data_IF_619986464502
#
_entry.id   IF_619986464502
#
_cell.length_a   1.000
_cell.length_b   1.000
_cell.length_c   1.000
_cell.angle_alpha   90.00
_cell.angle_beta   90.00
_cell.angle_gamma   90.00
#
_symmetry.space_group_name_H-M   'P 1'
#
loop_
_entity.id
_entity.type
_entity.pdbx_description
1 polymer ?
#
# COMPACT_ATOMS: atom_id res chain seq x y z
N UNK A 1 -10.28 65.89 -23.04
CA UNK A 1 -11.32 66.11 -22.24
C UNK A 1 -11.21 65.00 -21.13
N UNK A 2 -10.96 65.56 -19.98
CA UNK A 2 -11.40 65.04 -18.58
C UNK A 2 -12.43 65.13 -18.33
N UNK A 3 -13.28 63.78 -17.70
CA UNK A 3 -14.01 64.20 -16.28
C UNK A 3 -13.83 62.74 -15.42
N UNK A 4 -13.56 63.02 -14.55
CA UNK A 4 -13.45 62.14 -13.28
C UNK A 4 -14.49 62.69 -12.29
N UNK A 5 -15.49 61.53 -11.85
CA UNK A 5 -16.05 61.84 -10.58
C UNK A 5 -16.52 60.59 -10.08
N UNK A 6 -17.11 60.14 -8.52
CA UNK A 6 -16.27 60.70 -7.54
C UNK A 6 -16.30 59.07 -6.34
N UNK A 7 -15.39 59.48 -5.83
CA UNK A 7 -15.20 58.20 -4.15
C UNK A 7 -16.30 58.22 -3.24
N UNK A 8 -16.82 57.28 -2.69
CA UNK A 8 -17.59 57.78 -1.55
C UNK A 8 -17.06 56.73 -0.92
N UNK A 9 -16.09 57.27 0.20
CA UNK A 9 -15.75 56.35 1.89
C UNK A 9 -17.50 56.68 2.57
N UNK A 10 -17.00 55.50 3.55
CA UNK A 10 -18.34 55.43 4.52
C UNK A 10 -17.41 54.77 5.74
N UNK A 11 -17.23 55.91 7.37
CA UNK A 11 -16.55 55.43 8.22
C UNK A 11 -17.08 54.26 8.89
N UNK A 12 -16.09 53.80 9.82
CA UNK A 12 -15.83 53.07 10.88
C UNK A 12 -17.07 54.04 12.17
N UNK A 13 -17.75 52.82 12.78
CA UNK A 13 -18.28 52.90 13.93
C UNK A 13 -17.16 52.21 14.87
N UNK A 14 -16.63 52.46 16.22
CA UNK A 14 -15.70 51.51 16.96
C UNK A 14 -16.19 52.15 18.18
N UNK A 15 -17.06 51.34 19.09
CA UNK A 15 -17.02 51.11 20.22
C UNK A 15 -16.97 49.77 21.26
N UNK A 16 -15.61 49.57 22.34
CA UNK A 16 -15.46 50.29 23.27
C UNK A 16 -16.32 49.82 24.14
N UNK A 17 -16.19 49.04 25.32
CA UNK A 17 -15.33 48.05 26.48
C UNK A 17 -16.25 47.59 27.05
N UNK A 18 -15.70 46.72 27.94
CA UNK A 18 -16.18 46.49 29.40
C UNK A 18 -15.90 44.98 29.67
N UNK A 19 -14.47 45.33 30.69
CA UNK A 19 -13.98 43.32 31.03
C UNK A 19 -14.57 44.15 32.44
N UNK A 20 -14.60 43.48 33.25
CA UNK A 20 -14.69 43.21 34.77
C UNK A 20 -15.34 41.70 35.03
N UNK A 21 -14.34 40.77 36.05
CA UNK A 21 -14.50 39.67 36.63
C UNK A 21 -15.77 38.99 37.44
N UNK A 22 -16.39 38.18 37.33
CA UNK A 22 -16.28 37.71 38.81
C UNK A 22 -15.68 36.18 39.17
N UNK A 23 -15.04 35.64 40.21
CA UNK A 23 -14.34 34.57 40.51
C UNK A 23 -15.77 34.61 41.75
N UNK A 24 -16.69 33.45 41.58
CA UNK A 24 -17.22 32.90 42.96
C UNK A 24 -16.76 31.13 43.09
N UNK A 25 -16.13 31.11 44.16
CA UNK A 25 -15.57 29.62 44.80
C UNK A 25 -17.56 29.29 44.82
N UNK A 26 -18.24 28.07 44.59
CA UNK A 26 -19.16 27.34 45.56
C UNK A 26 -18.73 25.97 45.43
N UNK A 27 -18.44 25.66 46.25
CA UNK A 27 -18.34 24.39 46.87
C UNK A 27 -19.31 24.06 47.79
N UNK A 28 -20.32 23.20 47.18
CA UNK A 28 -21.72 21.60 47.49
C UNK A 28 -22.81 21.59 46.95
N UNK A 29 -22.77 20.06 46.57
CA UNK A 29 -23.95 19.72 46.42
C UNK A 29 -24.46 19.55 45.19
N UNK A 30 -24.06 18.29 44.16
CA UNK A 30 -24.93 17.63 43.35
C UNK A 30 -24.34 16.43 43.08
N UNK A 31 -24.94 15.63 43.83
CA UNK A 31 -24.52 13.98 43.91
C UNK A 31 -25.73 13.42 42.60
N UNK A 32 -25.96 12.82 42.34
CA UNK A 32 -26.94 12.46 41.58
C UNK A 32 -27.48 12.63 40.58
N UNK A 33 -26.62 12.79 38.76
CA UNK A 33 -26.96 12.39 37.78
C UNK A 33 -26.19 12.00 37.17
N UNK A 34 -25.66 10.45 37.22
CA UNK A 34 -25.16 8.75 36.58
C UNK A 34 -26.30 8.65 35.68
N UNK A 35 -26.67 9.83 34.41
CA UNK A 35 -27.04 9.24 33.23
C UNK A 35 -26.11 8.05 32.49
N UNK A 36 -26.41 6.38 32.80
CA UNK A 36 -26.55 5.55 31.85
C UNK A 36 -25.80 6.05 30.58
N UNK A 37 -24.26 6.47 30.31
CA UNK A 37 -23.78 6.40 29.25
C UNK A 37 -23.51 4.83 28.93
N UNK A 38 -24.39 3.49 29.28
CA UNK A 38 -23.34 2.46 28.64
C UNK A 38 -22.73 2.20 27.38
N UNK A 39 -22.22 1.60 26.83
CA UNK A 39 -21.45 1.76 26.01
C UNK A 39 -22.68 1.49 25.07
N UNK A 40 -22.58 2.37 24.17
CA UNK A 40 -23.01 2.06 22.74
C UNK A 40 -22.49 0.51 22.18
N UNK A 41 -23.95 -0.20 21.96
CA UNK A 41 -23.51 -1.17 21.32
C UNK A 41 -23.42 -0.83 19.94
N UNK A 42 -22.04 -1.29 19.27
CA UNK A 42 -21.35 -1.12 18.39
C UNK A 42 -22.17 -2.24 17.41
N UNK A 43 -22.75 -1.91 16.79
CA UNK A 43 -23.28 -2.76 15.47
C UNK A 43 -21.76 -3.37 14.89
N UNK A 44 -21.85 -5.04 15.11
CA UNK A 44 -20.54 -5.35 14.74
C UNK A 44 -21.10 -5.76 13.48
N UNK A 45 -20.91 -5.06 12.46
CA UNK A 45 -20.43 -4.99 11.43
C UNK A 45 -20.12 -6.90 11.11
N UNK A 46 -20.64 -7.72 10.83
CA UNK A 46 -20.11 -8.87 10.39
C UNK A 46 -19.41 -8.78 9.11
N UNK A 47 -17.91 -8.09 9.19
CA UNK A 47 -16.98 -7.83 8.22
C UNK A 47 -16.04 -8.95 8.18
N UNK A 48 -16.31 -9.87 8.75
CA UNK A 48 -15.45 -10.99 8.52
C UNK A 48 -16.12 -12.10 7.59
N UNK A 49 -15.02 -12.22 7.09
CA UNK A 49 -14.76 -14.02 5.66
C UNK A 49 -15.04 -14.91 6.08
N UNK A 50 -15.90 -16.11 5.83
CA UNK A 50 -15.37 -17.22 6.81
C UNK A 50 -14.55 -17.94 6.12
N UNK A 51 -14.10 -18.60 6.73
CA UNK A 51 -12.78 -19.96 6.53
C UNK A 51 -13.10 -20.89 6.23
N UNK A 52 -12.12 -22.31 6.11
CA UNK A 52 -11.97 -23.30 6.17
C UNK A 52 -13.07 -24.09 4.80
N UNK A 53 -13.57 -25.09 4.61
CA UNK A 53 -14.80 -24.99 4.60
C UNK A 53 -15.41 -24.80 3.93
N UNK A 54 -15.90 -23.06 4.37
CA UNK A 54 -16.24 -22.36 4.04
C UNK A 54 -15.79 -21.47 3.66
N UNK A 55 -15.00 -21.15 3.02
CA UNK A 55 -13.44 -20.02 2.62
C UNK A 55 -14.26 -20.01 0.87
N UNK A 56 -14.56 -18.45 0.57
CA UNK A 56 -14.95 -18.43 -0.39
C UNK A 56 -16.74 -18.78 -1.02
N UNK A 57 -17.69 -19.05 0.04
CA UNK A 57 -18.77 -19.26 -0.19
C UNK A 57 -19.42 -17.63 0.62
N UNK A 58 -18.95 -16.71 0.67
CA UNK A 58 -19.93 -15.73 0.93
C UNK A 58 -20.18 -14.95 -0.32
N UNK A 59 -21.58 -14.55 0.12
CA UNK A 59 -21.93 -13.85 -0.99
C UNK A 59 -21.91 -12.45 -1.31
N UNK A 60 -21.25 -11.86 -0.21
CA UNK A 60 -20.85 -10.30 -0.13
C UNK A 60 -19.83 -10.23 -1.12
N UNK A 61 -19.97 -9.24 -1.70
CA UNK A 61 -18.64 -8.63 -2.63
C UNK A 61 -17.42 -8.15 -2.22
N UNK A 62 -17.55 -7.59 -0.95
CA UNK A 62 -16.09 -7.75 -0.16
C UNK A 62 -15.30 -9.03 0.77
N UNK A 63 -15.77 -9.73 0.35
CA UNK A 63 -14.93 -10.90 0.57
C UNK A 63 -13.80 -12.09 -0.63
N UNK A 64 -12.94 -12.12 -0.47
CA UNK A 64 -12.23 -13.15 -0.96
C UNK A 64 -12.65 -14.33 -1.58
N UNK A 65 -13.22 -14.19 -2.79
CA UNK A 65 -13.59 -15.47 -3.75
C UNK A 65 -12.74 -16.69 -4.20
N UNK A 66 -11.76 -17.05 -2.95
CA UNK A 66 -10.74 -18.04 -2.95
C UNK A 66 -11.49 -19.12 -1.73
N UNK A 67 -11.37 -20.62 -2.33
CA UNK A 67 -11.70 -21.73 -1.61
C UNK A 67 -11.22 -22.49 -1.59
N UNK A 68 -10.34 -22.66 0.12
CA UNK A 68 -9.15 -23.37 0.49
C UNK A 68 -9.85 -24.05 1.96
N UNK A 69 -9.19 -25.18 2.51
CA UNK A 69 -9.21 -25.55 3.78
C UNK A 69 -8.66 -25.07 4.41
N UNK A 70 -7.49 -25.16 4.26
CA UNK A 70 -6.48 -24.11 5.07
C UNK A 70 -7.30 -22.67 5.94
N UNK A 71 -7.24 -21.97 4.66
CA UNK A 71 -7.41 -20.12 4.70
C UNK A 71 -8.52 -20.50 6.21
N UNK A 72 -8.03 -19.50 6.96
CA UNK A 72 -8.68 -18.45 8.47
C UNK A 72 -9.55 -17.49 7.99
N UNK A 73 -10.65 -17.45 8.95
CA UNK A 73 -11.35 -16.12 8.81
C UNK A 73 -10.65 -15.19 8.84
N UNK A 74 -10.58 -14.05 7.93
CA UNK A 74 -10.45 -13.13 7.27
C UNK A 74 -11.44 -12.06 7.54
N UNK A 75 -10.49 -10.66 7.41
CA UNK A 75 -11.65 -9.57 7.37
C UNK A 75 -11.91 -9.18 6.17
N UNK A 76 -13.08 -8.45 5.36
CA UNK A 76 -13.20 -8.09 4.42
C UNK A 76 -12.11 -6.90 3.58
N UNK A 77 -12.46 -7.31 2.31
CA UNK A 77 -11.12 -6.06 1.54
C UNK A 77 -11.85 -4.51 1.98
N UNK A 78 -10.91 -3.52 2.18
CA UNK A 78 -10.50 -2.43 2.25
C UNK A 78 -11.28 -2.04 0.39
N UNK A 79 -11.75 -0.54 0.77
CA UNK A 79 -11.82 0.27 -0.27
C UNK A 79 -10.66 0.85 -1.55
N UNK A 80 -9.81 0.23 -1.15
CA UNK A 80 -8.44 -0.10 -2.50
C UNK A 80 -7.12 -0.13 -1.06
N UNK A 81 -5.91 -1.12 -2.20
CA UNK A 81 -5.36 -1.48 -2.14
C UNK A 81 -3.78 -1.13 -3.01
N UNK A 82 -2.52 -0.90 -2.45
CA UNK A 82 -1.39 -0.35 -2.65
C UNK A 82 -0.40 -1.04 -3.06
N UNK A 83 0.41 -1.06 -3.79
CA UNK A 83 1.44 -1.89 -4.52
C UNK A 83 2.68 -0.89 -4.91
N UNK A 84 3.54 -1.10 -4.24
CA UNK A 84 5.07 -0.51 -4.80
C UNK A 84 5.37 -1.26 -5.33
N UNK A 85 5.81 -0.66 -7.13
CA UNK A 85 6.74 -1.70 -7.98
C UNK A 85 7.86 -0.91 -9.01
N UNK A 86 8.73 -1.33 -9.47
CA UNK A 86 9.48 -0.95 -10.68
C UNK A 86 9.29 -0.59 -12.34
N UNK A 87 7.85 -1.78 -12.41
CA UNK A 87 7.55 -1.97 -13.61
C UNK A 87 6.62 -0.74 -14.08
N UNK A 88 6.84 -0.21 -15.52
CA UNK A 88 6.34 1.11 -16.06
C UNK A 88 5.14 0.82 -15.91
N UNK A 89 4.19 1.99 -16.07
CA UNK A 89 2.56 1.94 -15.93
C UNK A 89 2.06 1.23 -16.85
N UNK A 90 2.95 1.66 -18.21
CA UNK A 90 2.58 0.82 -19.78
C UNK A 90 1.97 -0.42 -20.05
N UNK A 91 3.04 -1.41 -19.14
CA UNK A 91 3.13 -2.94 -19.11
C UNK A 91 2.16 -3.03 -18.23
N UNK A 92 2.16 -2.28 -16.96
CA UNK A 92 0.85 -3.33 -15.74
C UNK A 92 -0.67 -2.45 -16.09
N UNK A 93 -0.73 -1.06 -16.66
CA UNK A 93 -2.03 -1.21 -17.61
C UNK A 93 -2.59 -1.88 -18.67
N UNK A 94 -1.77 -2.49 -19.47
CA UNK A 94 -1.82 -3.73 -20.43
C UNK A 94 -1.88 -5.18 -19.69
N UNK A 95 -1.28 -5.48 -18.69
CA UNK A 95 -0.97 -7.42 -18.84
C UNK A 95 -1.32 -7.37 -17.06
N UNK A 96 -1.98 -6.29 -16.35
CA UNK A 96 -1.81 -6.37 -14.59
C UNK A 96 -0.81 -6.75 -13.94
N UNK A 97 -0.66 -7.55 -13.12
CA UNK A 97 0.35 -8.37 -12.15
C UNK A 97 0.11 -9.95 -12.58
N UNK A 98 1.37 -10.50 -12.47
CA UNK A 98 0.93 -12.09 -12.12
C UNK A 98 2.13 -12.27 -11.34
N UNK A 99 2.32 -13.49 -11.07
CA UNK A 99 3.11 -13.85 -9.68
C UNK A 99 4.10 -14.88 -10.17
N UNK A 100 5.22 -15.08 -9.01
CA UNK A 100 6.74 -15.45 -9.98
C UNK A 100 6.51 -16.91 -10.25
N UNK A 101 6.19 -17.71 -9.69
CA UNK A 101 5.57 -19.01 -9.87
C UNK A 101 3.88 -19.40 -9.25
N UNK A 102 4.50 -20.34 -8.67
CA UNK A 102 2.70 -21.45 -8.47
C UNK A 102 3.63 -21.97 -7.19
N UNK A 103 3.72 -21.20 -6.01
CA UNK A 103 4.20 -21.74 -4.85
C UNK A 103 3.12 -21.66 -4.25
N UNK A 104 2.45 -21.98 -3.46
CA UNK A 104 1.20 -21.80 -2.53
C UNK A 104 1.45 -21.42 -1.18
N UNK A 105 2.55 -21.97 -0.73
CA UNK A 105 3.28 -21.62 0.83
C UNK A 105 3.27 -19.92 1.32
N UNK A 106 2.21 -19.70 1.77
CA UNK A 106 2.08 -18.58 2.15
C UNK A 106 3.09 -18.39 3.28
N UNK A 107 3.79 -18.63 4.42
CA UNK A 107 4.85 -18.57 5.24
C UNK A 107 6.40 -18.61 4.38
N UNK A 108 6.37 -19.40 3.47
CA UNK A 108 7.35 -18.74 2.70
C UNK A 108 7.50 -18.01 1.99
N UNK A 109 6.50 -17.20 1.53
CA UNK A 109 5.84 -16.31 1.15
C UNK A 109 6.39 -15.15 1.56
N UNK A 110 5.98 -14.66 3.00
CA UNK A 110 5.69 -13.68 3.85
C UNK A 110 7.43 -13.52 4.39
N UNK A 111 8.53 -14.80 4.49
CA UNK A 111 9.47 -14.82 5.04
C UNK A 111 10.45 -14.40 3.37
N UNK A 112 10.16 -14.05 2.12
CA UNK A 112 10.61 -13.44 1.43
C UNK A 112 11.30 -14.56 -0.02
N UNK A 113 10.52 -15.67 -0.05
CA UNK A 113 10.07 -17.14 -0.72
C UNK A 113 11.90 -16.70 -1.42
N UNK A 114 12.73 -17.85 -0.74
CA UNK A 114 14.04 -17.42 -1.67
C UNK A 114 14.26 -18.20 -3.22
N UNK A 115 13.46 -18.96 -3.26
CA UNK A 115 13.33 -19.65 -4.80
C UNK A 115 12.57 -18.57 -5.73
N UNK A 116 11.97 -17.79 -5.55
CA UNK A 116 11.54 -16.73 -6.09
C UNK A 116 10.27 -17.44 -6.81
N UNK A 117 10.01 -18.44 -6.61
CA UNK A 117 8.58 -18.84 -7.63
C UNK A 117 7.07 -18.69 -6.44
N UNK A 118 6.96 -17.65 -5.37
CA UNK A 118 5.74 -17.30 -5.02
C UNK A 118 4.75 -17.40 -6.06
N UNK A 119 3.79 -17.91 -5.71
CA UNK A 119 1.75 -17.95 -6.19
C UNK A 119 1.85 -16.56 -5.78
N UNK A 120 2.35 -15.73 -4.69
CA UNK A 120 1.43 -14.53 -4.25
C UNK A 120 2.30 -12.89 -5.08
N UNK A 121 1.38 -12.52 -5.09
CA UNK A 121 1.49 -10.75 -5.23
C UNK A 121 0.97 -10.17 -4.49
N UNK A 122 2.09 -9.35 -3.40
CA UNK A 122 1.81 -8.96 -2.09
C UNK A 122 1.12 -7.42 -2.15
N UNK A 123 0.30 -6.80 -1.53
CA UNK A 123 -0.28 -5.75 -1.75
C UNK A 123 -0.36 -5.18 -0.59
N UNK A 124 -0.67 -3.74 -0.13
CA UNK A 124 -1.37 -3.27 1.35
C UNK A 124 -2.38 -2.19 1.38
N UNK A 125 -3.13 -2.30 2.27
CA UNK A 125 -4.46 -1.83 2.71
C UNK A 125 -4.03 0.10 3.30
N UNK A 126 -2.49 0.37 3.50
CA UNK A 126 -1.97 1.21 3.69
C UNK A 126 -1.19 1.87 3.16
N UNK A 127 -1.07 3.16 2.19
CA UNK A 127 -0.62 4.01 1.24
C UNK A 127 0.87 3.79 1.84
N UNK A 128 0.92 4.80 2.73
CA UNK A 128 2.13 4.83 3.74
C UNK A 128 3.16 3.34 3.66
N UNK A 129 2.71 2.40 3.49
CA UNK A 129 3.72 0.78 3.57
C UNK A 129 3.96 0.49 2.33
N UNK A 130 3.18 0.65 1.22
CA UNK A 130 3.41 0.77 0.06
C UNK A 130 5.01 1.28 -0.71
N UNK A 131 4.92 2.79 -0.27
CA UNK A 131 5.34 3.79 -0.42
C UNK A 131 7.27 3.62 -0.38
N UNK A 132 7.52 3.01 0.89
CA UNK A 132 8.49 2.25 1.26
C UNK A 132 9.33 1.29 0.31
N UNK A 133 8.28 0.07 -0.01
CA UNK A 133 8.67 -0.92 -1.23
C UNK A 133 8.76 -0.22 -2.38
N UNK A 134 7.80 0.97 -3.01
CA UNK A 134 8.34 1.75 -4.17
C UNK A 134 9.96 2.27 -4.34
N UNK A 135 10.51 2.79 -3.21
CA UNK A 135 11.23 3.34 -2.82
C UNK A 135 12.42 2.30 -3.05
N UNK A 136 12.44 1.45 -2.49
CA UNK A 136 13.41 0.09 -2.19
C UNK A 136 13.17 -0.31 -3.40
N UNK A 137 12.30 -0.80 -4.74
CA UNK A 137 12.15 -1.39 -5.90
C UNK A 137 12.83 -0.46 -6.56
N UNK A 138 12.41 1.24 -6.66
CA UNK A 138 12.75 2.37 -7.45
C UNK A 138 14.22 2.07 -7.46
N UNK A 139 14.62 1.60 -6.25
CA UNK A 139 16.78 2.21 -6.70
C UNK A 139 17.13 0.97 -7.83
N UNK A 140 16.68 0.28 -8.70
CA UNK A 140 16.81 -0.74 -9.63
C UNK A 140 16.60 0.02 -11.29
N UNK A 141 15.23 1.05 -10.49
CA UNK A 141 15.47 1.90 -11.69
C UNK A 141 16.77 3.01 -11.90
N UNK A 142 16.83 3.11 -10.47
CA UNK A 142 17.93 4.49 -10.64
C UNK A 142 19.58 4.04 -11.31
N UNK A 143 19.67 2.79 -10.63
CA UNK A 143 20.88 1.60 -10.80
C UNK A 143 20.84 1.58 -12.56
N UNK A 144 19.38 1.15 -12.94
CA UNK A 144 19.72 1.34 -14.70
C UNK A 144 20.21 2.64 -15.66
N UNK A 145 19.43 3.66 -14.78
CA UNK A 145 19.90 5.53 -15.41
C UNK A 145 21.15 5.50 -14.78
N UNK A 146 21.85 5.24 -13.73
CA UNK A 146 22.86 5.00 -13.54
C UNK A 146 24.49 4.60 -14.51
N UNK A 147 23.93 3.56 -15.10
CA UNK A 147 24.65 3.17 -15.80
C UNK A 147 24.20 3.50 -17.67
N UNK A 148 23.86 4.39 -17.49
CA UNK A 148 23.69 5.47 -18.75
C UNK A 148 24.58 5.93 -19.13
N UNK A 149 25.27 6.07 -20.23
CA UNK A 149 26.42 7.63 -19.62
C UNK A 149 25.80 8.65 -19.83
N UNK A 150 26.05 9.42 -19.20
CA UNK A 150 25.56 10.75 -19.25
C UNK A 150 26.36 11.52 -20.11
N UNK A 151 27.73 11.52 -20.43
CA UNK A 151 28.12 12.18 -21.16
C UNK A 151 28.72 11.20 -22.34
N UNK A 152 28.42 11.42 -23.46
CA UNK A 152 29.30 10.65 -24.43
C UNK A 152 30.86 11.15 -25.05
N UNK A 153 31.23 9.81 -25.37
CA UNK A 153 32.61 9.84 -25.49
C UNK A 153 33.43 11.21 -26.31
N UNK A 154 32.71 12.05 -26.95
CA UNK A 154 32.66 13.08 -27.95
C UNK A 154 33.19 13.92 -26.71
N UNK A 155 32.06 14.28 -26.04
CA UNK A 155 31.91 15.46 -24.74
C UNK A 155 33.12 15.06 -23.96
N UNK A 156 33.52 14.05 -23.70
CA UNK A 156 34.55 13.82 -22.86
C UNK A 156 36.00 13.98 -23.10
N UNK A 157 36.29 14.17 -24.62
CA UNK A 157 37.19 14.00 -25.26
C UNK A 157 37.27 15.42 -25.52
N UNK A 158 36.61 15.98 -25.90
CA UNK A 158 36.15 17.91 -25.72
C UNK A 158 36.26 18.21 -24.33
N UNK A 159 35.37 18.27 -23.39
CA UNK A 159 35.97 19.05 -22.35
C UNK A 159 37.72 18.39 -21.69
N UNK A 160 37.66 17.40 -21.78
CA UNK A 160 39.46 17.19 -21.61
C UNK A 160 40.66 18.17 -22.44
N UNK A 161 39.93 18.69 -23.15
CA UNK A 161 41.36 19.36 -24.15
C UNK A 161 40.29 20.80 -23.77
N UNK A 162 39.83 21.21 -23.23
CA UNK A 162 39.86 23.03 -22.92
C UNK A 162 39.99 23.20 -21.25
N UNK A 163 41.61 24.25 -21.34
CA UNK A 163 41.99 24.30 -20.25
C UNK A 163 41.36 25.06 -18.87
N UNK A 164 41.67 24.81 -17.99
CA UNK A 164 40.99 25.32 -16.87
C UNK A 164 39.56 25.62 -16.61
N UNK A 165 38.73 25.30 -17.72
CA UNK A 165 36.94 24.64 -17.74
C UNK A 165 36.98 23.34 -17.91
N UNK A 166 37.82 22.33 -18.51
CA UNK A 166 37.83 21.59 -18.63
C UNK A 166 37.48 20.54 -17.69
N UNK A 167 38.31 19.75 -16.54
CA UNK A 167 38.68 19.34 -15.76
C UNK A 167 37.07 19.63 -14.57
N UNK A 168 36.26 20.93 -14.78
CA UNK A 168 35.03 21.28 -14.18
C UNK A 168 34.12 20.43 -15.14
N UNK A 169 33.66 20.74 -16.30
CA UNK A 169 33.27 20.04 -17.17
C UNK A 169 32.88 18.84 -17.44
N UNK A 170 34.06 18.49 -17.08
CA UNK A 170 34.22 16.88 -17.26
C UNK A 170 33.66 16.32 -15.88
N UNK A 171 34.42 16.88 -14.84
CA UNK A 171 33.40 16.55 -13.05
C UNK A 171 31.84 16.72 -13.96
N UNK A 172 31.43 17.53 -14.04
CA UNK A 172 29.82 17.71 -13.95
C UNK A 172 29.01 16.72 -14.97
N UNK A 173 29.66 16.37 -16.00
CA UNK A 173 29.73 15.26 -16.86
C UNK A 173 29.31 13.73 -16.64
N UNK A 174 30.76 13.82 -15.66
CA UNK A 174 30.98 12.56 -14.89
C UNK A 174 30.11 12.39 -13.20
N UNK A 175 30.27 12.70 -12.50
CA UNK A 175 29.33 13.38 -11.50
C UNK A 175 28.50 13.98 -11.52
N UNK A 176 27.40 13.70 -10.99
CA UNK A 176 25.56 14.03 -11.22
C UNK A 176 24.51 13.63 -10.58
N UNK A 177 23.54 14.49 -10.60
CA UNK A 177 21.98 13.45 -10.18
C UNK A 177 21.89 12.39 -11.51
N UNK A 178 21.01 11.74 -10.80
CA UNK A 178 20.14 10.28 -11.56
C UNK A 178 18.93 10.53 -11.23
N UNK A 179 17.98 10.78 -12.10
CA UNK A 179 16.62 10.55 -12.14
C UNK A 179 15.86 9.29 -12.65
N UNK A 180 14.91 8.56 -11.85
CA UNK A 180 14.30 7.59 -12.35
C UNK A 180 12.86 7.39 -11.96
N UNK A 181 11.67 7.07 -12.70
CA UNK A 181 10.74 7.00 -11.81
C UNK A 181 10.16 5.60 -11.33
N UNK A 182 9.13 5.82 -10.03
CA UNK A 182 8.71 4.46 -9.61
C UNK A 182 7.49 4.96 -8.89
N UNK A 183 6.87 3.63 -8.61
CA UNK A 183 5.43 3.54 -8.87
C UNK A 183 4.79 3.07 -7.52
N UNK A 184 3.76 3.42 -7.18
CA UNK A 184 2.36 2.88 -6.58
C UNK A 184 1.35 2.72 -7.10
N UNK A 185 1.22 1.29 -7.57
CA UNK A 185 -0.09 1.30 -8.00
C UNK A 185 -1.56 1.04 -7.27
N UNK A 186 -2.62 1.51 -7.60
CA UNK A 186 -3.86 1.84 -6.89
C UNK A 186 -4.71 0.48 -7.12
N UNK A 187 -5.24 -0.44 -6.53
CA UNK A 187 -5.88 -1.63 -7.06
C UNK A 187 -7.03 -1.66 -6.68
N UNK A 188 -8.24 -1.72 -7.31
CA UNK A 188 -9.70 -1.84 -7.01
C UNK A 188 -10.33 -3.64 -6.34
N UNK A 189 -9.70 -3.91 -4.94
CA UNK A 189 -10.43 -5.50 -4.89
C UNK A 189 -11.56 -5.71 -5.44
N UNK A 190 -12.76 -4.72 -5.79
CA UNK A 190 -14.19 -5.39 -6.26
C UNK A 190 -13.91 -5.86 -7.27
N UNK A 191 -13.00 -5.87 -8.18
CA UNK A 191 -12.64 -6.58 -9.40
C UNK A 191 -11.14 -7.84 -9.35
N UNK A 192 -10.85 -7.84 -7.96
CA UNK A 192 -10.03 -8.86 -7.82
C UNK A 192 -9.78 -9.17 -6.45
N UNK A 193 -10.51 -10.49 -6.39
CA UNK A 193 -11.37 -10.22 -5.20
C UNK A 193 -10.22 -11.91 -4.51
N UNK A 194 -9.04 -12.44 -5.40
CA UNK A 194 -8.28 -13.40 -5.40
C UNK A 194 -7.34 -13.06 -4.24
N UNK A 195 -7.76 -12.72 -2.65
CA UNK A 195 -6.27 -12.29 -1.99
C UNK A 195 -6.42 -12.87 -0.94
N UNK A 196 -5.80 -13.42 0.17
CA UNK A 196 -6.08 -13.61 1.16
C UNK A 196 -5.10 -12.34 2.50
N UNK A 197 -6.02 -12.23 3.41
CA UNK A 197 -5.58 -10.78 4.60
C UNK A 197 -3.89 -11.71 4.93
N UNK A 198 -2.57 -11.48 4.73
CA UNK A 198 -1.72 -12.56 5.55
C UNK A 198 -1.67 -11.91 7.36
N UNK A 199 -1.93 -11.05 7.68
CA UNK A 199 -1.90 -11.07 9.24
C UNK A 199 -3.02 -12.07 9.66
N UNK A 200 -4.19 -11.89 9.10
CA UNK A 200 -5.02 -13.06 10.00
C UNK A 200 -4.92 -14.11 9.38
N UNK A 201 -4.47 -14.79 8.40
CA UNK A 201 -3.33 -15.99 8.22
C UNK A 201 -2.35 -16.67 9.12
N UNK A 202 -1.21 -15.55 9.38
CA UNK A 202 -0.20 -16.15 10.30
C UNK A 202 -0.20 -16.35 11.54
N UNK A 203 -1.43 -15.92 11.90
CA UNK A 203 -1.74 -15.45 13.50
C UNK A 203 -1.33 -16.52 14.74
N UNK A 204 -1.72 -18.10 14.19
CA UNK A 204 -1.06 -19.03 14.72
C UNK A 204 0.26 -18.96 14.94
N UNK A 205 1.14 -18.14 14.63
CA UNK A 205 1.94 -18.13 14.70
C UNK A 205 2.99 -16.53 15.80
N UNK A 206 3.20 -16.36 16.52
CA UNK A 206 3.58 -15.03 17.46
C UNK A 206 4.51 -14.11 16.61
N UNK A 207 5.81 -15.41 16.12
CA UNK A 207 7.04 -14.55 15.20
C UNK A 207 6.63 -14.19 14.22
N UNK A 208 5.81 -14.47 13.42
CA UNK A 208 5.31 -14.33 12.03
C UNK A 208 4.32 -12.74 12.38
N UNK A 209 3.26 -12.96 13.08
CA UNK A 209 2.09 -12.55 13.17
C UNK A 209 3.23 -10.85 13.76
N UNK A 210 3.84 -10.93 14.58
CA UNK A 210 4.86 -9.82 15.00
C UNK A 210 5.75 -9.13 14.13
N UNK A 211 6.20 -9.90 13.61
CA UNK A 211 7.05 -9.32 12.10
C UNK A 211 6.47 -8.85 11.44
N UNK A 212 5.32 -9.19 10.79
CA UNK A 212 4.93 -9.12 9.37
C UNK A 212 3.35 -8.69 9.46
N UNK A 213 2.64 -8.77 10.30
CA UNK A 213 1.45 -7.58 10.72
C UNK A 213 1.23 -6.43 10.41
N UNK A 214 2.28 -5.78 10.76
CA UNK A 214 2.43 -4.21 10.30
C UNK A 214 2.47 -3.93 8.81
N UNK A 215 2.93 -5.07 8.19
CA UNK A 215 2.64 -4.97 6.61
C UNK A 215 1.20 -4.69 6.02
N UNK A 216 0.21 -5.28 6.73
CA UNK A 216 -1.20 -4.81 6.07
C UNK A 216 -1.19 -5.77 5.15
N UNK A 217 -0.57 -6.55 5.07
CA UNK A 217 -0.69 -7.57 3.75
C UNK A 217 -1.76 -8.08 3.22
N UNK A 218 -2.11 -7.57 1.83
CA UNK A 218 -3.04 -8.67 0.90
C UNK A 218 -2.57 -9.56 0.05
N UNK A 219 -1.94 -10.56 0.03
CA UNK A 219 -1.32 -11.66 -0.84
C UNK A 219 -2.66 -11.55 -1.66
N UNK A 220 -2.41 -11.25 -3.16
CA UNK A 220 -3.19 -12.36 -4.39
C UNK A 220 -2.89 -13.25 -4.74
N UNK A 221 -3.53 -14.12 -5.34
CA UNK A 221 -3.13 -15.50 -5.69
C UNK A 221 -2.91 -15.22 -7.26
N UNK A 222 -1.33 -15.46 -7.66
CA UNK A 222 -1.74 -15.50 -8.46
C UNK A 222 -1.56 -14.38 -9.92
N UNK A 223 -2.78 -13.58 -10.01
CA UNK A 223 -3.11 -13.09 -10.99
C UNK A 223 -3.81 -11.40 -10.62
N UNK A 224 -3.18 -10.51 -10.81
CA UNK A 224 -3.97 -9.26 -10.31
C UNK A 224 -4.22 -8.85 -12.16
N UNK A 225 -5.48 -8.66 -12.48
CA UNK A 225 -5.90 -8.62 -14.06
C UNK A 225 -5.78 -6.46 -13.97
N UNK A 226 -5.20 -6.57 -15.22
CA UNK A 226 -4.92 -5.32 -15.46
C UNK A 226 -6.53 -4.19 -15.16
N UNK A 227 -7.47 -4.61 -15.38
CA UNK A 227 -9.08 -4.01 -15.06
C UNK A 227 -9.12 -3.80 -13.64
N UNK A 228 -8.71 -4.48 -12.52
CA UNK A 228 -8.62 -4.10 -11.14
C UNK A 228 -7.44 -3.09 -10.89
N UNK A 229 -6.49 -3.00 -11.69
CA UNK A 229 -5.54 -1.79 -11.51
C UNK A 229 -6.48 -0.14 -11.62
N UNK A 230 -6.68 0.13 -10.99
CA UNK A 230 -7.32 1.87 -10.90
C UNK A 230 -6.12 3.09 -11.67
N UNK A 231 -5.34 3.13 -11.30
CA UNK A 231 -4.27 3.81 -11.81
C UNK A 231 -2.84 3.84 -10.97
N UNK A 232 -2.26 4.82 -10.84
CA UNK A 232 -0.91 4.60 -10.02
C UNK A 232 0.10 6.26 -9.84
N UNK A 233 0.39 6.22 -8.75
CA UNK A 233 0.92 7.08 -8.14
C UNK A 233 2.07 7.34 -8.75
N UNK A 234 2.77 8.34 -9.44
CA UNK A 234 4.19 8.52 -10.26
C UNK A 234 5.47 9.23 -8.99
N UNK A 235 5.77 8.68 -8.45
CA UNK A 235 7.12 9.24 -7.90
C UNK A 235 8.43 9.34 -8.61
N UNK A 236 9.23 10.40 -8.42
CA UNK A 236 10.69 10.38 -9.14
C UNK A 236 11.48 10.60 -7.94
N UNK A 237 12.62 9.57 -8.13
CA UNK A 237 13.54 9.44 -7.18
C UNK A 237 14.54 10.31 -8.05
N UNK A 238 15.75 10.56 -7.05
CA UNK A 238 16.93 11.63 -7.55
C UNK A 238 18.08 11.32 -6.82
N UNK A 239 19.14 11.14 -7.08
CA UNK A 239 20.27 10.67 -6.27
C UNK A 239 21.24 11.15 -7.14
N UNK A 240 22.46 11.06 -6.45
CA UNK A 240 23.93 11.60 -7.09
C UNK A 240 24.60 10.31 -7.02
N UNK A 241 25.50 10.72 -8.12
CA UNK A 241 26.42 9.41 -8.82
C UNK A 241 28.05 9.75 -8.66
N UNK A 242 28.77 8.97 -8.21
CA UNK A 242 30.08 9.20 -8.18
C UNK A 242 30.74 8.69 -9.79
N UNK A 243 31.68 9.16 -10.08
CA UNK A 243 32.68 8.81 -11.40
C UNK A 243 33.10 7.20 -12.09
N UNK A 244 32.13 5.98 -10.80
CA UNK A 244 32.17 4.83 -11.18
C UNK A 244 30.92 4.58 -11.23
N UNK A 245 29.87 4.96 -11.28
CA UNK A 245 28.58 5.03 -11.33
C UNK A 245 28.00 4.65 -10.57
N UNK A 246 28.49 4.64 -9.18
CA UNK A 246 27.31 4.18 -8.13
C UNK A 246 27.12 5.34 -6.82
N UNK A 247 25.72 4.48 -6.52
CA UNK A 247 24.54 6.05 -6.20
C UNK A 247 25.32 5.90 -4.65
N UNK A 248 24.98 7.46 -4.33
CA UNK A 248 24.94 7.73 -2.96
C UNK A 248 23.74 7.60 -2.62
N UNK A 249 23.19 6.53 -1.83
CA UNK A 249 21.82 6.01 -1.38
C UNK A 249 21.34 7.42 -0.21
N UNK A 250 22.55 8.31 0.13
CA UNK A 250 22.36 9.30 1.45
C UNK A 250 21.85 10.35 0.72
N UNK A 251 22.02 10.70 -0.44
CA UNK A 251 21.03 11.57 -1.59
C UNK A 251 19.93 11.36 -2.04
N UNK A 252 19.11 10.14 -2.10
CA UNK A 252 18.10 9.38 -2.29
C UNK A 252 16.79 10.66 -2.38
N UNK A 253 16.18 11.17 -2.49
CA UNK A 253 14.77 12.00 -3.09
C UNK A 253 14.08 10.75 -3.25
N UNK A 254 12.53 11.43 -3.08
CA UNK A 254 11.83 10.18 -3.48
C UNK A 254 10.20 11.38 -3.31
N UNK A 255 9.86 11.93 -4.39
CA UNK A 255 8.92 12.74 -4.42
C UNK A 255 7.62 12.55 -5.71
N UNK A 256 6.32 12.36 -4.68
CA UNK A 256 5.09 12.29 -5.75
C UNK A 256 4.92 13.47 -6.57
N UNK A 257 4.83 12.73 -7.95
CA UNK A 257 4.97 14.08 -9.34
C UNK A 257 3.31 14.20 -9.74
N UNK A 258 2.63 12.75 -9.97
CA UNK A 258 1.55 12.91 -10.19
C UNK A 258 0.84 11.56 -10.41
N UNK A 259 -0.54 11.05 -10.40
CA UNK A 259 -1.30 10.35 -10.86
C UNK A 259 -1.73 10.31 -12.39
N UNK A 260 -1.35 8.45 -12.84
CA UNK A 260 -2.10 8.21 -13.80
C UNK A 260 -3.52 7.35 -14.12
N UNK A 261 -4.30 7.58 -14.56
CA UNK A 261 -5.11 6.98 -14.59
C UNK A 261 -5.48 5.71 -15.41
N UNK A 262 -5.69 4.79 -15.19
CA UNK A 262 -5.66 3.04 -15.92
C UNK A 262 -6.88 3.28 -16.51
N UNK A 263 -6.66 3.62 -18.09
CA UNK A 263 -7.77 3.62 -19.35
C UNK A 263 -8.58 2.35 -19.65
N UNK A 264 -7.88 0.70 -18.64
CA UNK A 264 -8.32 -0.27 -18.73
C UNK A 264 -9.36 -0.66 -17.53
N UNK A 265 -8.92 0.47 -16.69
CA UNK A 265 -10.40 0.03 -15.34
C UNK A 265 -11.50 0.38 -15.85
N UNK A 266 -12.32 0.08 -15.17
CA UNK A 266 -13.77 -0.24 -15.22
C UNK A 266 -14.65 -0.77 -16.60
N UNK A 267 -13.82 -2.03 -17.23
CA UNK A 267 -14.36 -2.37 -18.28
C UNK A 267 -15.41 -3.77 -17.73
N UNK A 268 -16.13 -3.84 -17.80
CA UNK A 268 -16.69 -5.31 -16.95
C UNK A 268 -16.50 -6.35 -17.61
N UNK A 269 -15.64 -7.45 -16.18
CA UNK A 269 -14.89 -8.10 -16.74
C UNK A 269 -15.10 -9.84 -16.09
N UNK A 270 -15.31 -10.85 -16.50
CA UNK A 270 -15.18 -12.15 -15.29
C UNK A 270 -14.23 -11.60 -14.27
N UNK A 271 -14.59 -11.95 -13.09
CA UNK A 271 -13.93 -11.44 -11.95
C UNK A 271 -12.82 -12.86 -11.67
N UNK A 272 -11.37 -12.80 -11.99
CA UNK A 272 -10.35 -13.86 -11.63
C UNK A 272 -10.40 -15.08 -11.03
N UNK A 273 -10.68 -16.04 -11.17
CA UNK A 273 -10.69 -16.96 -10.24
C UNK A 273 -9.45 -18.27 -10.32
N UNK A 274 -8.38 -18.02 -9.45
CA UNK A 274 -7.37 -18.97 -9.41
C UNK A 274 -7.51 -20.67 -10.09
N UNK A 275 -8.40 -21.15 -9.37
CA UNK A 275 -8.94 -22.92 -9.07
C UNK A 275 -8.90 -23.16 -10.84
N UNK A 276 -9.80 -21.87 -11.87
CA UNK A 276 -10.16 -22.73 -12.81
C UNK A 276 -8.65 -21.86 -14.00
N UNK A 277 -7.36 -21.27 -13.43
CA UNK A 277 -6.58 -21.38 -14.18
C UNK A 277 -5.60 -22.08 -13.94
N UNK A 278 -5.20 -22.80 -15.08
CA UNK A 278 -4.62 -23.84 -15.36
C UNK A 278 -2.72 -23.04 -14.93
N UNK A 279 -2.54 -22.03 -15.15
CA UNK A 279 -1.41 -21.44 -14.01
C UNK A 279 -1.18 -21.48 -12.61
N UNK A 280 -2.50 -21.57 -12.16
CA UNK A 280 -2.59 -20.89 -10.60
C UNK A 280 -2.34 -23.04 -10.17
N UNK A 281 -1.11 -22.83 -9.48
CA UNK A 281 -1.74 -24.25 -8.18
C UNK A 281 -2.59 -23.97 -7.44
N UNK A 282 -3.16 -23.00 -7.23
CA UNK A 282 -4.34 -22.82 -6.22
C UNK A 282 -5.94 -23.40 -5.80
N UNK A 283 -5.76 -24.41 -5.22
CA UNK A 283 -7.46 -25.06 -5.39
C UNK A 283 -7.60 -24.90 -3.71
N UNK A 284 -8.87 -25.83 -3.96
CA UNK A 284 -9.28 -26.08 -2.23
C UNK A 284 -8.11 -26.90 -1.27
N UNK A 285 -6.97 -27.27 -1.93
CA UNK A 285 -6.41 -28.53 -1.31
C UNK A 285 -4.91 -28.30 -1.38
N UNK A 286 -4.47 -27.54 -1.71
CA UNK A 286 -3.08 -26.20 -1.66
C UNK A 286 -2.91 -26.08 -0.64
N UNK A 287 -1.93 -26.50 -0.13
CA UNK A 287 -1.21 -26.54 1.10
C UNK A 287 -0.66 -24.88 1.44
N UNK A 288 -1.60 -24.37 2.40
CA UNK A 288 -1.00 -23.10 2.47
C UNK A 288 0.36 -22.59 3.91
N UNK A 289 0.87 -24.19 4.45
CA UNK A 289 1.13 -23.94 5.44
C UNK A 289 0.68 -22.49 6.38
N UNK A 290 -0.23 -22.69 6.59
CA UNK A 290 -0.86 -21.58 7.60
C UNK A 290 -1.05 -21.99 9.25
N UNK A 291 -0.18 -21.57 10.13
CA UNK A 291 -0.23 -21.82 11.06
C UNK A 291 -1.47 -22.09 11.87
N UNK A 292 -1.29 -23.30 12.49
CA UNK A 292 -2.58 -23.33 13.72
C UNK A 292 -2.75 -22.50 14.78
N UNK A 293 -4.19 -22.13 15.10
CA UNK A 293 -4.44 -21.07 16.19
C UNK A 293 -4.76 -21.91 17.05
N UNK A 294 -4.12 -21.64 17.89
CA UNK A 294 -4.47 -22.16 19.51
C UNK A 294 -5.35 -22.15 20.03
N UNK A 295 -6.45 -22.88 20.29
CA UNK A 295 -7.65 -23.04 21.00
C UNK A 295 -7.41 -22.30 22.25
N UNK A 296 -8.12 -21.09 22.79
CA UNK A 296 -8.11 -20.28 24.53
C UNK A 296 -8.95 -21.25 25.15
N UNK A 297 -8.74 -21.00 25.85
CA UNK A 297 -9.35 -21.94 27.61
C UNK A 297 -10.76 -21.69 27.90
N UNK A 298 -11.45 -20.14 26.71
CA UNK A 298 -12.56 -19.89 26.89
C UNK A 298 -13.36 -20.86 25.96
N UNK A 299 -13.13 -21.37 24.71
CA UNK A 299 -13.82 -21.75 23.96
C UNK A 299 -14.48 -22.79 24.06
N UNK A 300 -15.46 -23.10 24.71
CA UNK A 300 -16.81 -23.69 24.15
C UNK A 300 -17.37 -23.37 23.12
N UNK A 301 -16.85 -23.51 22.13
CA UNK A 301 -17.41 -23.07 20.36
C UNK A 301 -17.18 -22.67 19.57
N UNK A 302 -15.60 -22.29 19.98
CA UNK A 302 -14.54 -21.70 18.57
C UNK A 302 -13.82 -22.84 17.52
N UNK A 303 -14.04 -22.87 16.48
CA UNK A 303 -13.12 -23.96 15.56
C UNK A 303 -11.82 -22.53 15.40
N UNK A 304 -10.54 -23.11 14.64
CA UNK A 304 -9.72 -22.38 14.15
C UNK A 304 -10.56 -21.39 13.28
N UNK A 305 -11.37 -21.66 12.05
CA UNK A 305 -11.77 -21.31 11.42
C UNK A 305 -12.61 -19.58 11.47
N UNK A 306 -13.11 -19.60 13.14
CA UNK A 306 -14.05 -18.73 13.59
C UNK A 306 -13.11 -17.83 14.70
N UNK A 307 -13.83 -16.36 14.27
CA UNK A 307 -12.77 -15.44 15.44
C UNK A 307 -13.57 -15.18 16.61
N UNK A 308 -13.23 -15.84 17.91
CA UNK A 308 -14.00 -15.70 18.49
C UNK A 308 -14.41 -14.53 18.96
N UNK A 309 -15.43 -14.15 19.62
CA UNK A 309 -16.29 -12.93 19.70
C UNK A 309 -15.31 -13.14 21.32
N UNK A 310 -15.39 -11.50 21.49
CA UNK A 310 -14.79 -11.51 22.55
C UNK A 310 -15.15 -11.59 23.90
N UNK A 311 -14.82 -12.29 24.76
CA UNK A 311 -15.36 -12.47 26.35
C UNK A 311 -15.12 -10.69 26.67
N UNK A 312 -16.04 -10.16 27.07
CA UNK A 312 -16.05 -8.47 27.25
C UNK A 312 -15.75 -8.68 28.96
N UNK A 313 -14.61 -8.07 29.61
CA UNK A 313 -15.07 -7.85 30.36
C UNK A 313 -14.82 -6.02 30.93
#
# INVERSE_FOLDING_TARGET
MRKRTPVRTRKRTRARRSAVSAVIVAVLGVLLFQTLSGPSAQAVSNTDCPGGSSSGSSTSTTCANLHNDDLLSQRSFPAGLWRGDSRLPYDIFRQGFTSRGANDDLVQHVQGDRAGNSNYISTTDALGVAEPFARSQGLRNLQTAARTPHCSSIRRAFYATIPGLGPYLLSSCIDGDVTADTYVYDIDPRWARNAVYVPDQIRGNADLYNHYASQREWAYVHEIPNYAVRGVRVYQMTARVNAQGLIDTRTITFRYRQYLINPNHIQPRVLYNPETDEHSNFDYESNLHIPAVAANSYDRGCNANDRCRGGGN
#
